data_IF_599260925876
#
_entry.id   IF_599260925876
#
_cell.length_a   1.000
_cell.length_b   1.000
_cell.length_c   1.000
_cell.angle_alpha   90.00
_cell.angle_beta   90.00
_cell.angle_gamma   90.00
#
_symmetry.space_group_name_H-M   'P 1'
#
loop_
_entity.id
_entity.type
_entity.pdbx_description
1 polymer ?
#
# COMPACT_ATOMS: atom_id res chain seq x y z
N UNK A 1 -14.61 -4.20 14.29
CA UNK A 1 -13.22 -3.40 14.12
C UNK A 1 -13.00 -3.37 12.63
N UNK A 2 -13.91 -4.08 11.95
CA UNK A 2 -14.09 -3.86 10.25
C UNK A 2 -14.30 -2.36 9.46
N UNK A 3 -14.87 -1.73 10.25
CA UNK A 3 -15.03 -0.28 9.69
C UNK A 3 -13.78 0.78 9.79
N UNK A 4 -12.79 0.62 11.32
CA UNK A 4 -12.03 0.97 11.63
C UNK A 4 -10.76 1.02 9.93
N UNK A 5 -10.59 -0.29 10.23
CA UNK A 5 -9.71 -1.07 9.10
C UNK A 5 -10.06 -0.29 7.65
N UNK A 6 -10.95 -0.37 7.19
CA UNK A 6 -11.72 0.56 5.99
C UNK A 6 -11.23 2.02 5.88
N UNK A 7 -11.92 2.32 6.96
CA UNK A 7 -11.09 3.87 7.14
C UNK A 7 -9.67 4.26 7.11
N UNK A 8 -8.82 3.27 7.68
CA UNK A 8 -7.22 3.27 7.68
C UNK A 8 -6.73 2.99 6.20
N UNK A 9 -7.40 1.92 5.76
CA UNK A 9 -7.07 1.31 3.81
C UNK A 9 -7.42 2.67 3.06
N UNK A 10 -8.27 3.34 3.46
CA UNK A 10 -8.58 4.64 2.48
C UNK A 10 -7.43 5.83 2.87
N UNK A 11 -7.27 6.07 4.12
CA UNK A 11 -6.77 6.94 4.36
C UNK A 11 -4.80 7.24 4.34
N UNK A 12 -4.52 5.41 4.13
CA UNK A 12 -3.08 5.52 3.86
C UNK A 12 -2.84 5.42 2.83
N UNK A 13 -3.79 4.75 1.69
CA UNK A 13 -3.56 4.82 0.28
C UNK A 13 -3.68 6.49 -0.09
N UNK A 14 -4.74 7.18 0.45
CA UNK A 14 -4.46 8.52 0.04
C UNK A 14 -3.07 8.99 0.16
N UNK A 15 -2.67 9.25 1.44
CA UNK A 15 -1.40 9.67 1.95
C UNK A 15 0.02 9.03 1.44
N UNK A 16 -0.07 7.69 0.86
CA UNK A 16 0.49 7.30 -0.24
C UNK A 16 0.82 7.80 -1.29
N UNK A 17 -0.40 8.21 -1.90
CA UNK A 17 -0.93 8.84 -3.72
C UNK A 17 -0.13 10.80 -3.46
N UNK A 18 -0.33 11.08 -2.04
CA UNK A 18 0.00 13.00 -1.57
C UNK A 18 1.59 12.39 -1.82
N UNK A 19 2.27 11.80 -0.82
CA UNK A 19 3.48 11.71 -1.30
C UNK A 19 4.58 11.40 -2.37
N UNK A 20 3.78 10.92 -3.37
CA UNK A 20 4.79 10.89 -4.55
C UNK A 20 4.55 12.39 -5.39
N UNK A 21 5.32 12.77 -6.02
CA UNK A 21 5.18 14.17 -7.02
C UNK A 21 5.63 13.34 -8.11
N UNK A 22 4.60 13.51 -9.14
CA UNK A 22 4.63 12.42 -10.60
C UNK A 22 5.73 13.78 -11.42
N UNK A 23 5.63 15.02 -11.01
CA UNK A 23 6.81 16.09 -11.70
C UNK A 23 8.19 16.22 -11.38
N UNK A 24 8.05 15.34 -10.10
CA UNK A 24 9.82 15.37 -9.72
C UNK A 24 9.84 13.31 -9.24
N UNK A 25 9.55 12.56 -9.72
CA UNK A 25 9.32 11.39 -9.29
C UNK A 25 10.57 10.80 -8.51
N UNK A 26 11.92 11.32 -8.05
CA UNK A 26 12.88 11.19 -7.46
C UNK A 26 13.29 11.92 -6.52
N UNK A 27 12.44 12.78 -6.03
CA UNK A 27 12.50 13.77 -4.86
C UNK A 27 11.74 12.97 -3.19
N UNK A 28 10.94 12.43 -3.68
CA UNK A 28 10.07 11.83 -2.99
C UNK A 28 9.81 10.69 -2.99
N UNK A 29 10.31 9.50 -4.03
CA UNK A 29 10.51 8.16 -4.27
C UNK A 29 10.27 7.26 -2.77
N UNK A 30 11.94 7.53 -2.06
CA UNK A 30 12.41 6.74 -1.12
C UNK A 30 11.19 7.34 -0.13
N UNK A 31 10.41 8.00 0.40
CA UNK A 31 10.00 8.01 1.08
C UNK A 31 8.28 7.16 1.10
N UNK A 32 7.89 7.59 -0.32
CA UNK A 32 6.73 7.34 -1.00
C UNK A 32 6.60 5.59 -0.82
N UNK A 33 7.57 4.78 -1.35
CA UNK A 33 8.12 3.38 -1.13
C UNK A 33 8.41 3.13 0.37
N UNK A 34 8.74 3.87 1.22
CA UNK A 34 8.66 3.53 2.69
C UNK A 34 7.70 3.40 3.44
N UNK A 35 6.50 4.75 2.87
CA UNK A 35 5.07 4.62 3.29
C UNK A 35 4.12 3.75 3.09
N UNK A 36 4.53 3.24 1.88
CA UNK A 36 3.49 2.15 1.18
C UNK A 36 3.89 0.68 1.78
N UNK A 37 5.28 0.40 1.89
CA UNK A 37 5.84 -0.60 2.64
C UNK A 37 5.27 -0.76 4.16
N UNK A 38 5.70 0.27 4.92
CA UNK A 38 4.93 0.50 6.30
C UNK A 38 3.37 -0.09 6.29
N UNK A 39 2.25 0.83 5.87
CA UNK A 39 0.68 1.32 5.48
C UNK A 39 0.54 -0.33 5.37
N UNK A 40 1.06 -0.96 4.36
CA UNK A 40 0.70 -2.55 3.33
C UNK A 40 0.72 -3.47 5.17
N UNK A 41 2.13 -3.43 6.05
CA UNK A 41 2.64 -4.09 6.87
C UNK A 41 1.25 -3.91 7.97
N UNK A 42 0.90 -2.67 8.42
CA UNK A 42 -0.23 -2.26 9.31
C UNK A 42 -0.97 -3.12 8.95
N UNK A 43 -1.88 -2.35 7.12
CA UNK A 43 -3.19 -3.22 7.44
C UNK A 43 -3.33 -4.87 7.17
N UNK A 44 -2.65 -5.36 7.09
CA UNK A 44 -1.79 -6.99 7.09
C UNK A 44 -2.46 -7.16 7.94
N UNK A 45 -1.82 -6.48 9.11
CA UNK A 45 -1.79 -6.85 11.02
C UNK A 45 -3.21 -6.70 11.40
N UNK A 46 -3.68 -5.59 10.96
CA UNK A 46 -5.03 -5.36 11.18
C UNK A 46 -6.19 -6.85 10.62
N UNK A 47 -5.73 -6.96 9.43
CA UNK A 47 -6.84 -7.91 8.98
C UNK A 47 -6.91 -9.08 9.67
N UNK A 48 -5.33 -9.57 9.88
CA UNK A 48 -5.11 -10.74 10.93
C UNK A 48 -5.89 -10.85 12.26
N UNK A 49 -5.81 -10.07 12.95
CA UNK A 49 -6.07 -9.84 14.06
C UNK A 49 -7.68 -9.32 13.70
N UNK A 50 -8.76 -8.68 12.79
CA UNK A 50 -9.73 -9.24 12.79
C UNK A 50 -10.41 -10.47 12.72
N UNK A 51 -9.59 -11.44 11.53
CA UNK A 51 -9.31 -12.71 11.34
C UNK A 51 -9.96 -13.42 13.14
N UNK A 52 -8.59 -13.25 13.27
CA UNK A 52 -8.38 -14.00 14.69
C UNK A 52 -10.20 -13.49 15.75
N UNK A 53 -10.59 -12.42 15.64
CA UNK A 53 -11.73 -11.97 16.46
C UNK A 53 -12.66 -12.69 15.68
N UNK A 54 -12.87 -13.36 14.64
CA UNK A 54 -13.66 -14.16 13.81
C UNK A 54 -14.77 -13.45 13.02
N UNK A 55 -14.31 -11.60 13.08
CA UNK A 55 -15.40 -11.33 11.96
C UNK A 55 -14.63 -11.07 10.58
N UNK A 56 -13.97 -12.11 9.99
CA UNK A 56 -13.33 -12.34 9.39
C UNK A 56 -13.48 -13.82 8.66
N UNK A 57 -14.01 -14.50 7.75
CA UNK A 57 -13.41 -15.98 7.42
C UNK A 57 -11.70 -15.68 7.16
N UNK A 58 -11.06 -17.26 6.85
CA UNK A 58 -9.76 -16.98 6.63
C UNK A 58 -9.49 -16.71 5.25
N UNK A 59 -10.37 -17.19 4.15
CA UNK A 59 -10.61 -16.85 2.84
C UNK A 59 -11.09 -15.21 2.39
N UNK A 60 -11.88 -14.80 3.66
CA UNK A 60 -11.94 -12.96 4.04
C UNK A 60 -10.62 -12.55 4.46
N UNK A 61 -9.81 -13.14 4.85
CA UNK A 61 -8.45 -12.30 5.30
C UNK A 61 -7.53 -12.54 4.13
N UNK A 62 -7.48 -13.46 3.40
CA UNK A 62 -6.62 -13.99 2.39
C UNK A 62 -7.30 -12.83 1.34
N UNK A 63 -8.16 -13.21 0.89
CA UNK A 63 -8.24 -11.73 -0.22
C UNK A 63 -8.07 -10.25 0.56
N UNK A 64 -8.47 -9.92 0.85
CA UNK A 64 -8.15 -8.70 1.58
C UNK A 64 -6.75 -8.40 1.84
N UNK A 65 -5.66 -9.24 2.34
CA UNK A 65 -4.47 -9.58 2.26
C UNK A 65 -3.81 -9.22 0.62
N UNK A 66 -4.22 -9.71 -0.22
CA UNK A 66 -4.14 -9.88 -2.05
C UNK A 66 -4.37 -8.10 -1.93
N UNK A 67 -6.07 -7.79 -2.21
CA UNK A 67 -6.16 -6.45 -2.25
C UNK A 67 -5.22 -5.20 -2.01
N UNK A 68 -4.72 -5.41 -0.27
CA UNK A 68 -3.52 -4.57 0.09
C UNK A 68 -2.34 -4.55 -0.43
N UNK A 69 -2.00 -5.55 -0.79
CA UNK A 69 -1.07 -5.91 -2.15
C UNK A 69 -1.09 -5.33 -3.28
N UNK A 70 -1.96 -5.18 -3.67
CA UNK A 70 -2.46 -4.76 -5.55
C UNK A 70 -2.27 -2.96 -4.74
N UNK A 71 -2.67 -2.72 -3.97
CA UNK A 71 -3.09 -1.47 -3.87
C UNK A 71 -1.72 -0.29 -3.06
N UNK A 72 -1.32 -1.24 -2.28
CA UNK A 72 0.05 -0.75 -1.98
C UNK A 72 1.48 -1.42 -1.59
N UNK A 73 1.20 -1.32 -3.96
CA UNK A 73 2.55 -1.42 -4.52
C UNK A 73 3.14 -0.49 -4.16
N UNK A 74 4.38 -0.07 -4.88
CA UNK A 74 5.21 0.68 -5.54
C UNK A 74 4.80 1.41 -6.62
N UNK A 75 4.67 0.00 -8.21
CA UNK A 75 4.49 0.08 -8.58
C UNK A 75 2.79 1.27 -8.76
N UNK A 76 1.87 0.62 -8.22
CA UNK A 76 0.74 1.10 -8.21
C UNK A 76 0.33 2.67 -7.70
N UNK A 77 1.24 3.05 -6.63
CA UNK A 77 1.28 4.26 -6.41
C UNK A 77 2.05 5.40 -6.66
N UNK A 78 3.24 4.91 -7.31
CA UNK A 78 4.39 5.59 -7.58
C UNK A 78 5.15 4.63 -9.02
N UNK A 79 4.69 4.20 -9.65
CA UNK A 79 5.06 3.81 -10.98
C UNK A 79 6.43 3.11 -10.74
N UNK A 80 7.00 2.50 -9.32
CA UNK A 80 8.60 2.13 -9.91
C UNK A 80 8.93 1.01 -9.26
N UNK A 81 9.05 0.30 -9.93
CA UNK A 81 9.66 -0.95 -9.95
C UNK A 81 11.04 -1.11 -8.95
N UNK A 82 10.95 -2.18 -7.74
CA UNK A 82 11.91 -1.62 -6.64
C UNK A 82 12.53 -3.44 -7.31
N UNK A 83 14.12 -3.21 -7.40
CA UNK A 83 14.76 -4.77 -7.94
C UNK A 83 15.73 -4.75 -6.80
N UNK A 84 16.61 -5.57 -6.87
CA UNK A 84 17.58 -5.67 -6.05
C UNK A 84 18.60 -4.61 -5.84
N UNK A 85 18.00 -3.57 -4.97
CA UNK A 85 19.40 -2.39 -4.99
C UNK A 85 18.72 -0.92 -5.95
N UNK A 86 18.11 -1.11 -6.85
CA UNK A 86 17.78 -0.32 -8.37
C UNK A 86 15.76 0.07 -8.21
N UNK A 87 15.40 0.98 -8.49
CA UNK A 87 14.70 1.92 -8.54
C UNK A 87 14.35 1.93 -9.96
N UNK A 88 13.57 1.58 -10.76
CA UNK A 88 13.12 1.90 -11.68
C UNK A 88 11.96 3.04 -11.94
N UNK A 89 11.37 4.14 -12.37
CA UNK A 89 9.94 5.21 -12.26
C UNK A 89 10.05 5.12 -13.73
N UNK A 90 8.65 4.49 -14.05
CA UNK A 90 7.74 4.58 -15.53
C UNK A 90 7.14 6.31 -15.20
N UNK A 91 7.72 7.09 -16.42
CA UNK A 91 6.76 8.52 -16.77
C UNK A 91 6.05 8.00 -17.80
N UNK A 92 4.46 8.23 -18.11
CA UNK A 92 3.89 8.34 -18.87
C UNK A 92 3.91 9.49 -19.46
N UNK A 93 4.71 9.40 -20.69
CA UNK A 93 4.96 11.07 -21.48
C UNK A 93 3.65 11.29 -21.78
N UNK A 94 2.49 12.02 -21.69
CA UNK A 94 1.35 12.14 -22.18
C UNK A 94 1.97 13.33 -23.50
#
# INVERSE_FOLDING_TARGET
MVEKYNRFFDLYLQVSKDVYNPEKPYDNLKECIRHCERFREQLIGMVNLIAEMGEFTMEAAEKEIDRIFEHFSSVAICHAYVTEGEVMVFVEVG
#
